data_IF_864857444918
#
_entry.id   IF_864857444918
#
_cell.length_a   1.000
_cell.length_b   1.000
_cell.length_c   1.000
_cell.angle_alpha   90.00
_cell.angle_beta   90.00
_cell.angle_gamma   90.00
#
_symmetry.space_group_name_H-M   'P 1'
#
loop_
_entity.id
_entity.type
_entity.pdbx_description
1 polymer ?
#
# COMPACT_ATOMS: atom_id res chain seq x y z
N UNK A 1 13.40 -0.26 -18.18
CA UNK A 1 12.21 -0.76 -17.07
C UNK A 1 13.04 -1.73 -16.17
N UNK A 2 13.95 -2.89 -16.59
CA UNK A 2 13.86 -3.89 -16.10
C UNK A 2 15.06 -3.23 -14.79
N UNK A 3 15.98 -2.39 -14.93
CA UNK A 3 16.52 -2.31 -13.39
C UNK A 3 15.75 -1.01 -12.68
N UNK A 4 14.60 -0.64 -12.85
CA UNK A 4 13.98 0.09 -11.94
C UNK A 4 12.92 -1.33 -11.26
N UNK A 5 12.44 -2.31 -11.85
CA UNK A 5 11.85 -3.51 -11.40
C UNK A 5 12.82 -4.21 -10.16
N UNK A 6 13.95 -4.46 -10.98
CA UNK A 6 15.28 -4.97 -9.88
C UNK A 6 15.57 -3.95 -8.68
N UNK A 7 15.63 -2.75 -8.62
CA UNK A 7 15.90 -2.00 -7.62
C UNK A 7 14.72 -1.85 -6.77
N UNK A 8 13.37 -2.19 -7.60
CA UNK A 8 12.43 -2.57 -6.42
C UNK A 8 11.87 -3.88 -5.49
N UNK A 9 12.64 -4.23 -6.05
CA UNK A 9 12.82 -5.81 -5.90
C UNK A 9 13.22 -5.94 -5.01
N UNK A 10 14.92 -5.85 -4.78
CA UNK A 10 15.70 -5.68 -4.02
C UNK A 10 16.20 -4.76 -3.38
N UNK A 11 15.07 -3.20 -2.84
CA UNK A 11 15.67 -2.57 -2.07
C UNK A 11 16.87 -1.58 -2.87
N UNK A 12 17.40 -1.81 -4.15
CA UNK A 12 18.60 -1.42 -3.92
C UNK A 12 18.53 0.11 -4.89
N UNK A 13 18.94 1.06 -4.34
CA UNK A 13 18.49 2.58 -5.05
C UNK A 13 19.95 2.75 -6.14
N UNK A 14 20.89 2.65 -5.46
CA UNK A 14 22.22 2.68 -6.85
C UNK A 14 21.50 2.15 -8.29
N UNK A 15 20.78 1.18 -8.38
CA UNK A 15 20.03 0.75 -9.93
C UNK A 15 19.49 1.96 -10.20
N UNK A 16 18.55 2.72 -9.53
CA UNK A 16 17.89 3.86 -10.14
C UNK A 16 18.88 5.30 -10.73
N UNK A 17 19.82 5.10 -10.22
CA UNK A 17 21.09 5.84 -11.25
C UNK A 17 21.25 5.80 -11.91
N UNK A 18 21.74 4.23 -12.40
CA UNK A 18 22.19 3.72 -13.35
C UNK A 18 21.05 3.90 -14.57
N UNK A 19 19.68 3.20 -14.11
CA UNK A 19 18.64 3.75 -15.27
C UNK A 19 18.30 4.82 -15.50
N UNK A 20 18.54 5.68 -14.57
CA UNK A 20 18.47 7.23 -14.90
C UNK A 20 19.57 7.71 -15.76
N UNK A 21 20.97 7.16 -15.88
CA UNK A 21 21.93 7.49 -17.05
C UNK A 21 21.57 6.81 -18.44
N UNK A 22 21.09 5.71 -18.13
CA UNK A 22 20.58 5.11 -19.34
C UNK A 22 20.20 5.55 -20.05
N UNK A 23 18.60 6.23 -19.81
CA UNK A 23 17.45 6.47 -19.70
C UNK A 23 17.58 8.43 -20.75
N UNK A 24 18.26 8.94 -19.92
CA UNK A 24 19.07 10.09 -20.25
C UNK A 24 19.90 9.88 -21.51
N UNK A 25 20.83 9.36 -21.87
CA UNK A 25 21.61 9.02 -22.80
C UNK A 25 20.74 8.51 -23.76
N UNK A 26 19.56 7.82 -23.57
CA UNK A 26 18.44 7.71 -24.64
C UNK A 26 17.92 8.79 -25.57
N UNK A 27 17.78 9.62 -24.75
CA UNK A 27 17.02 11.04 -24.54
C UNK A 27 17.74 12.11 -25.41
N UNK A 28 19.01 11.86 -25.10
CA UNK A 28 19.90 12.62 -25.59
C UNK A 28 20.27 12.36 -26.80
N UNK A 29 20.35 10.97 -27.79
CA UNK A 29 20.70 10.82 -28.94
C UNK A 29 19.27 10.97 -29.40
N UNK A 30 18.03 10.61 -29.01
CA UNK A 30 16.81 11.12 -29.92
C UNK A 30 15.93 11.78 -28.65
N UNK A 31 15.96 12.98 -28.76
CA UNK A 31 15.24 14.10 -28.38
C UNK A 31 13.73 14.34 -28.19
N UNK A 32 13.35 13.62 -29.32
CA UNK A 32 12.08 14.02 -29.50
C UNK A 32 11.68 12.35 -29.69
N UNK A 33 10.01 12.47 -29.63
CA UNK A 33 9.10 10.77 -30.53
C UNK A 33 10.00 9.76 -29.73
N UNK A 34 10.87 9.76 -28.15
CA UNK A 34 11.31 8.35 -27.82
C UNK A 34 10.36 8.32 -26.04
N UNK A 35 8.99 8.06 -26.68
CA UNK A 35 8.05 7.62 -25.76
C UNK A 35 8.49 6.38 -25.16
N UNK A 36 9.68 5.39 -25.46
CA UNK A 36 10.03 4.52 -24.52
C UNK A 36 10.93 5.03 -23.59
N UNK A 37 12.15 6.00 -23.68
CA UNK A 37 12.84 6.36 -22.63
C UNK A 37 11.66 7.63 -21.51
N UNK A 38 11.04 8.21 -22.61
CA UNK A 38 10.03 9.22 -21.55
C UNK A 38 9.26 7.94 -20.45
N UNK A 39 8.16 7.30 -21.05
CA UNK A 39 7.76 5.98 -20.06
C UNK A 39 9.17 5.57 -19.01
N UNK A 40 10.15 5.30 -19.11
CA UNK A 40 11.47 5.22 -18.79
C UNK A 40 11.22 6.43 -17.86
N UNK A 41 11.61 7.34 -17.74
CA UNK A 41 11.74 8.10 -17.03
C UNK A 41 10.61 8.81 -15.83
N UNK A 42 9.48 8.34 -16.71
CA UNK A 42 8.04 8.47 -15.99
C UNK A 42 7.77 7.76 -14.95
N UNK A 43 8.44 6.05 -15.11
CA UNK A 43 8.47 4.89 -14.17
C UNK A 43 9.30 5.07 -13.16
N UNK A 44 10.49 5.79 -13.87
CA UNK A 44 11.85 5.90 -12.23
C UNK A 44 11.56 7.22 -11.30
N UNK A 45 10.76 7.92 -11.94
CA UNK A 45 10.22 9.09 -11.26
C UNK A 45 9.13 8.79 -9.78
N UNK A 46 8.44 7.75 -10.68
CA UNK A 46 7.12 7.11 -10.00
C UNK A 46 7.80 6.22 -8.72
N UNK A 47 8.73 5.25 -9.03
CA UNK A 47 9.67 4.51 -8.07
C UNK A 47 10.53 5.24 -7.26
N UNK A 48 10.41 6.95 -7.51
CA UNK A 48 11.09 7.60 -6.68
C UNK A 48 10.59 8.52 -5.85
N UNK A 49 9.13 7.86 -5.55
CA UNK A 49 7.89 8.95 -5.20
C UNK A 49 7.67 10.50 -5.50
N UNK A 50 8.52 10.40 -7.26
CA UNK A 50 8.66 12.18 -7.43
C UNK A 50 6.76 12.29 -8.76
N UNK A 51 6.07 11.94 -7.76
CA UNK A 51 4.59 11.46 -8.54
C UNK A 51 4.32 13.15 -9.60
N UNK A 52 4.28 14.07 -9.06
CA UNK A 52 4.07 14.96 -10.56
C UNK A 52 5.27 14.91 -11.55
N UNK A 53 6.66 14.68 -11.14
CA UNK A 53 7.57 14.39 -12.63
C UNK A 53 7.10 13.26 -13.37
N UNK A 54 6.90 12.27 -12.51
CA UNK A 54 6.15 11.04 -13.31
C UNK A 54 5.36 11.33 -14.13
N UNK A 55 3.98 12.04 -13.76
CA UNK A 55 2.73 12.94 -14.65
C UNK A 55 3.46 12.97 -15.57
N UNK A 56 4.30 13.94 -15.34
CA UNK A 56 4.86 15.07 -16.47
C UNK A 56 5.25 14.21 -18.10
N UNK A 57 6.41 13.16 -17.02
CA UNK A 57 7.19 12.53 -18.23
C UNK A 57 6.37 11.46 -19.26
N UNK A 58 4.92 11.05 -17.79
CA UNK A 58 4.20 10.18 -19.16
C UNK A 58 3.20 11.13 -19.81
N UNK A 59 2.83 11.94 -19.55
CA UNK A 59 2.00 13.24 -20.70
C UNK A 59 3.33 13.48 -21.59
N UNK A 60 4.00 13.29 -21.64
CA UNK A 60 4.87 13.68 -22.67
C UNK A 60 5.36 12.40 -23.76
N UNK A 61 5.19 11.17 -22.86
CA UNK A 61 5.62 10.02 -23.76
C UNK A 61 3.85 9.62 -24.23
N UNK A 62 3.01 10.52 -23.71
CA UNK A 62 1.84 9.95 -24.66
C UNK A 62 1.86 10.61 -25.65
N UNK A 63 2.09 11.95 -25.68
CA UNK A 63 2.70 13.03 -26.89
C UNK A 63 3.25 12.15 -27.86
N UNK A 64 4.35 12.00 -27.43
CA UNK A 64 5.39 11.13 -28.76
C UNK A 64 4.51 9.40 -29.27
N UNK A 65 4.23 9.19 -28.32
CA UNK A 65 3.41 7.88 -29.19
C UNK A 65 1.62 7.10 -27.81
N UNK A 66 0.53 7.93 -28.49
CA UNK A 66 -0.79 8.15 -28.18
C UNK A 66 -0.93 6.25 -27.86
N UNK A 67 -0.68 5.71 -28.68
CA UNK A 67 -0.89 4.15 -28.51
C UNK A 67 -0.57 3.32 -27.54
N UNK A 68 1.35 4.00 -26.94
CA UNK A 68 2.01 3.35 -25.62
C UNK A 68 0.82 2.97 -24.34
N UNK A 69 0.43 1.45 -24.28
CA UNK A 69 -0.18 1.63 -23.19
C UNK A 69 0.60 1.86 -21.80
N UNK A 70 2.02 1.61 -22.33
CA UNK A 70 2.84 1.35 -20.64
C UNK A 70 2.58 2.96 -19.73
N UNK A 71 2.55 4.08 -20.83
CA UNK A 71 2.97 5.40 -20.80
C UNK A 71 1.37 5.73 -19.71
N UNK A 72 -0.05 5.15 -20.17
CA UNK A 72 -0.91 5.46 -19.79
C UNK A 72 -1.11 4.58 -18.30
N UNK A 73 -0.16 3.51 -18.03
CA UNK A 73 -0.21 3.05 -17.23
C UNK A 73 0.38 3.65 -15.88
N UNK A 74 1.79 4.22 -16.01
CA UNK A 74 2.69 5.45 -15.31
C UNK A 74 1.72 6.36 -15.05
N UNK A 75 0.98 7.01 -15.73
CA UNK A 75 0.13 7.93 -15.27
C UNK A 75 -1.15 7.52 -14.94
N UNK A 76 -1.71 7.10 -14.91
CA UNK A 76 -2.72 6.44 -13.80
C UNK A 76 -2.12 6.17 -12.03
N UNK A 77 -1.07 5.63 -12.40
CA UNK A 77 -0.45 5.31 -11.10
C UNK A 77 0.03 6.77 -10.24
N UNK A 78 0.47 7.64 -11.04
CA UNK A 78 1.11 9.20 -10.81
C UNK A 78 -0.46 10.03 -10.50
N UNK A 79 -1.60 9.56 -11.14
CA UNK A 79 -2.47 10.14 -11.05
C UNK A 79 -3.42 9.41 -9.25
N UNK A 80 -3.13 8.79 -9.08
CA UNK A 80 -3.79 8.13 -8.02
C UNK A 80 -3.33 8.81 -6.98
N UNK A 81 -1.70 8.94 -6.77
CA UNK A 81 -0.81 9.14 -5.93
C UNK A 81 -1.01 10.53 -5.85
N UNK A 82 -1.55 11.70 -6.89
CA UNK A 82 -1.91 12.88 -6.48
C UNK A 82 -3.27 12.78 -6.04
N UNK A 83 -3.85 12.15 -5.95
CA UNK A 83 -5.35 11.87 -5.68
C UNK A 83 -6.24 12.51 -6.60
N UNK A 84 -6.03 12.43 -7.73
CA UNK A 84 -6.47 12.62 -9.11
C UNK A 84 -7.30 11.68 -9.49
N UNK A 85 -8.26 10.82 -8.93
CA UNK A 85 -8.68 9.60 -9.17
C UNK A 85 -9.83 9.37 -10.42
N UNK A 86 -10.50 10.52 -10.96
CA UNK A 86 -11.08 10.37 -11.89
C UNK A 86 -9.61 10.64 -13.42
N UNK A 87 -9.04 11.17 -12.76
CA UNK A 87 -7.76 11.21 -14.06
C UNK A 87 -7.15 10.06 -14.14
N UNK A 88 -6.90 9.31 -13.20
CA UNK A 88 -6.34 7.94 -12.53
C UNK A 88 -7.25 6.55 -13.51
N UNK A 89 -8.87 6.78 -13.46
CA UNK A 89 -9.59 6.30 -14.43
C UNK A 89 -9.41 6.02 -15.95
N UNK A 90 -9.51 7.74 -16.31
CA UNK A 90 -9.74 7.47 -17.15
C UNK A 90 -8.42 7.26 -18.04
N UNK A 91 -7.31 7.20 -17.26
CA UNK A 91 -5.85 6.49 -17.65
C UNK A 91 -5.72 5.10 -17.84
N UNK A 92 -6.32 4.47 -16.79
CA UNK A 92 -6.66 2.76 -16.98
C UNK A 92 -7.40 2.56 -18.09
N UNK A 93 -8.69 3.07 -18.34
CA UNK A 93 -9.59 2.78 -19.24
C UNK A 93 -8.78 3.22 -20.63
N UNK A 94 -7.71 4.26 -20.84
CA UNK A 94 -7.55 4.12 -22.37
C UNK A 94 -5.77 3.25 -22.23
N UNK A 95 -5.35 2.52 -21.22
CA UNK A 95 -4.58 1.19 -20.98
C UNK A 95 -5.43 0.76 -21.66
N UNK A 96 -6.24 0.48 -20.82
CA UNK A 96 -7.01 -1.37 -20.90
C UNK A 96 -7.94 -0.88 -22.52
N UNK A 97 -8.15 0.03 -22.81
CA UNK A 97 -8.43 0.01 -24.51
C UNK A 97 -7.80 -0.45 -25.88
N UNK A 98 -6.14 0.33 -25.13
CA UNK A 98 -5.31 0.06 -25.90
C UNK A 98 -4.56 -1.69 -26.12
N UNK A 99 -4.63 -1.89 -25.12
CA UNK A 99 -4.31 -3.34 -24.64
C UNK A 99 -4.98 -3.80 -23.49
N UNK A 100 -6.03 -5.04 -23.14
CA UNK A 100 -6.11 -5.36 -22.53
C UNK A 100 -5.45 -6.86 -21.85
N UNK A 101 -4.38 -6.36 -20.95
CA UNK A 101 -3.21 -7.20 -20.21
C UNK A 101 -3.59 -7.63 -19.12
N UNK A 102 -2.45 -8.34 -17.89
CA UNK A 102 -2.44 -8.23 -16.81
C UNK A 102 -2.16 -6.95 -15.96
N UNK A 103 -1.46 -6.25 -17.07
CA UNK A 103 -1.22 -5.03 -15.96
C UNK A 103 -2.68 -4.46 -16.23
N UNK A 104 -3.33 -3.86 -17.33
CA UNK A 104 -4.35 -3.20 -17.82
C UNK A 104 -5.37 -3.26 -16.17
N UNK A 105 -5.58 -4.72 -16.30
CA UNK A 105 -6.57 -5.45 -15.58
C UNK A 105 -6.46 -5.24 -14.03
N UNK A 106 -5.05 -5.64 -13.67
CA UNK A 106 -4.78 -5.08 -12.32
C UNK A 106 -5.24 -3.68 -11.64
N UNK A 107 -4.43 -2.44 -12.70
CA UNK A 107 -5.01 -1.01 -12.13
C UNK A 107 -6.55 -0.99 -12.33
N UNK A 108 -7.24 -1.83 -13.48
CA UNK A 108 -8.82 -1.71 -13.37
C UNK A 108 -9.48 -1.91 -12.21
N UNK A 109 -8.91 -2.99 -11.88
CA UNK A 109 -8.99 -3.97 -10.30
C UNK A 109 -9.17 -2.89 -9.14
N UNK A 110 -7.59 -2.38 -8.88
CA UNK A 110 -7.54 -1.61 -7.98
C UNK A 110 -8.34 0.00 -8.18
N UNK A 111 -8.65 0.25 -9.37
CA UNK A 111 -10.01 1.48 -9.11
C UNK A 111 -11.27 1.30 -8.54
N UNK A 112 -11.55 0.09 -8.80
CA UNK A 112 -12.77 -0.42 -7.82
C UNK A 112 -12.51 -0.68 -6.35
N UNK A 113 -11.21 -1.69 -5.82
CA UNK A 113 -11.01 -1.79 -4.83
C UNK A 113 -10.89 -0.28 -4.01
N UNK A 114 -10.44 0.63 -4.64
CA UNK A 114 -10.09 2.43 -3.62
C UNK A 114 -12.16 2.66 -3.83
N UNK A 115 -12.53 1.98 -4.12
CA UNK A 115 -14.08 2.32 -4.17
C UNK A 115 -14.92 1.56 -3.20
N UNK A 116 -14.31 0.52 -2.75
CA UNK A 116 -14.99 -0.35 -2.11
C UNK A 116 -15.75 -1.23 -2.86
N UNK A 117 -15.81 -1.30 -4.05
CA UNK A 117 -16.76 -2.23 -4.89
C UNK A 117 -15.79 -3.49 -5.27
N UNK A 118 -15.49 -4.49 -3.94
CA UNK A 118 -14.40 -5.28 -3.81
C UNK A 118 -14.72 -6.60 -4.62
N UNK A 119 -16.26 -6.87 -5.19
CA UNK A 119 -16.16 -8.15 -6.11
C UNK A 119 -16.24 -7.84 -7.19
N UNK A 120 -16.17 -6.33 -7.88
CA UNK A 120 -15.89 -6.26 -9.36
C UNK A 120 -14.53 -5.82 -9.31
N UNK A 121 -13.90 -5.38 -7.94
CA UNK A 121 -12.27 -5.83 -8.33
C UNK A 121 -11.60 -6.78 -8.51
N UNK A 122 -12.82 -8.44 -7.69
CA UNK A 122 -12.03 -9.45 -7.56
C UNK A 122 -11.89 -9.82 -8.72
N UNK A 123 -13.12 -9.76 -9.67
CA UNK A 123 -13.40 -10.04 -10.77
C UNK A 123 -12.36 -9.45 -12.01
N UNK A 124 -12.24 -8.46 -12.01
CA UNK A 124 -10.76 -7.97 -12.66
C UNK A 124 -9.68 -8.50 -12.68
N UNK A 125 -9.62 -8.85 -11.17
CA UNK A 125 -7.98 -9.26 -11.00
C UNK A 125 -7.63 -10.47 -11.17
N UNK A 126 -9.14 -11.26 -10.99
CA UNK A 126 -9.36 -12.64 -11.84
C UNK A 126 -9.35 -12.78 -13.26
N UNK A 127 -9.47 -11.78 -13.87
CA UNK A 127 -9.31 -11.82 -15.25
C UNK A 127 -7.81 -11.67 -15.58
N UNK A 128 -7.14 -10.89 -14.71
CA UNK A 128 -5.48 -10.24 -14.84
C UNK A 128 -4.80 -11.50 -14.36
N UNK A 129 -5.37 -11.97 -13.63
CA UNK A 129 -4.64 -13.42 -13.30
C UNK A 129 -4.55 -14.61 -14.54
N UNK A 130 -6.01 -14.71 -15.48
CA UNK A 130 -5.93 -15.55 -16.60
C UNK A 130 -5.05 -15.00 -17.51
N UNK A 131 -5.10 -13.55 -18.00
CA UNK A 131 -4.10 -12.73 -19.07
C UNK A 131 -2.35 -13.02 -18.55
N UNK A 132 -2.37 -13.39 -17.37
CA UNK A 132 -0.79 -13.85 -16.64
C UNK A 132 -0.09 -14.35 -17.25
N UNK A 133 0.88 -13.99 -17.92
CA UNK A 133 2.02 -14.85 -18.91
C UNK A 133 3.42 -15.47 -17.84
N UNK A 134 3.43 -14.37 -16.82
CA UNK A 134 4.73 -14.58 -16.16
C UNK A 134 3.93 -15.37 -14.76
N UNK A 135 5.35 -15.93 -13.94
CA UNK A 135 4.86 -16.19 -12.21
C UNK A 135 4.70 -14.97 -11.79
N UNK A 136 5.38 -14.08 -11.52
CA UNK A 136 5.69 -12.82 -11.39
C UNK A 136 4.26 -12.23 -11.27
N UNK A 137 3.30 -12.19 -12.49
CA UNK A 137 1.98 -12.00 -12.46
C UNK A 137 0.91 -12.54 -11.74
N UNK A 138 0.79 -13.72 -11.76
CA UNK A 138 0.45 -14.44 -11.17
C UNK A 138 0.62 -14.70 -9.82
N UNK A 139 1.78 -14.54 -9.19
CA UNK A 139 2.00 -14.41 -8.00
C UNK A 139 1.38 -13.20 -7.51
N UNK A 140 1.51 -11.83 -8.20
CA UNK A 140 0.77 -10.50 -7.68
C UNK A 140 -0.63 -10.55 -7.95
N UNK A 141 -1.46 -11.34 -8.70
CA UNK A 141 -2.57 -11.34 -8.98
C UNK A 141 -3.29 -12.25 -7.78
N UNK A 142 -2.83 -13.61 -7.01
CA UNK A 142 -3.06 -14.03 -6.21
C UNK A 142 -3.07 -13.12 -4.85
N UNK A 143 -1.97 -12.19 -4.65
CA UNK A 143 -1.65 -11.46 -3.53
C UNK A 143 -3.17 -10.24 -3.50
N UNK A 144 -3.55 -9.77 -4.49
CA UNK A 144 -4.29 -8.55 -4.51
C UNK A 144 -5.83 -9.34 -4.62
N UNK A 145 -5.66 -10.64 -4.64
CA UNK A 145 -7.26 -11.60 -4.51
C UNK A 145 -7.11 -11.88 -3.15
N UNK A 146 -6.03 -12.66 -2.49
CA UNK A 146 -5.70 -12.71 -0.60
C UNK A 146 -6.44 -11.24 -0.34
N UNK A 147 -5.63 -9.95 -0.54
CA UNK A 147 -6.24 -8.58 0.12
C UNK A 147 -7.88 -9.03 -0.15
N UNK A 148 -8.40 -7.87 -1.22
CA UNK A 148 -9.97 -7.91 -2.00
C UNK A 148 -10.69 -9.20 -1.23
N UNK A 149 -10.18 -10.60 -0.77
CA UNK A 149 -11.05 -11.23 0.14
C UNK A 149 -10.97 -10.99 1.76
N UNK A 150 -10.32 -10.73 1.99
CA UNK A 150 -9.65 -10.12 3.57
C UNK A 150 -10.84 -8.81 3.62
N UNK A 151 -10.78 -7.93 2.63
CA UNK A 151 -11.39 -6.43 2.81
C UNK A 151 -13.35 -6.87 2.81
N UNK A 152 -13.64 -8.23 1.79
CA UNK A 152 -14.86 -8.49 2.25
C UNK A 152 -14.87 -9.58 3.04
N UNK A 153 -14.29 -10.17 4.26
CA UNK A 153 -13.87 -10.20 5.41
C UNK A 153 -14.19 -11.89 5.10
N UNK A 154 -13.66 -12.26 4.17
CA UNK A 154 -12.99 -13.52 4.41
C UNK A 154 -11.48 -14.04 3.71
N UNK A 155 -12.10 -14.32 5.47
CA UNK A 155 -10.14 -14.41 5.70
C UNK A 155 -9.72 -16.22 4.97
N UNK A 156 -10.55 -17.25 4.47
CA UNK A 156 -10.72 -18.76 4.55
C UNK A 156 -9.96 -18.72 2.85
N UNK A 157 -11.32 -17.67 1.83
CA UNK A 157 -10.55 -17.50 0.46
C UNK A 157 -9.39 -16.82 -0.10
N UNK A 158 -9.15 -15.46 1.52
CA UNK A 158 -8.07 -15.18 1.76
C UNK A 158 -6.64 -15.97 1.39
N UNK A 159 -6.68 -16.88 2.81
CA UNK A 159 -5.75 -18.13 2.68
C UNK A 159 -5.74 -18.58 1.44
N UNK A 160 -7.09 -19.47 0.93
CA UNK A 160 -6.56 -20.02 -0.08
C UNK A 160 -5.97 -19.52 -1.44
N UNK A 161 -5.99 -18.43 -1.49
CA UNK A 161 -5.59 -17.54 -2.80
C UNK A 161 -4.24 -17.16 -2.53
N UNK A 162 -3.58 -16.62 -1.31
CA UNK A 162 -2.32 -17.29 -0.91
C UNK A 162 -1.01 -18.26 -1.06
N UNK A 163 -2.08 -19.34 -1.03
CA UNK A 163 -1.85 -20.74 -0.60
C UNK A 163 -1.33 -20.86 -2.50
N UNK A 164 -2.62 -20.62 -2.80
CA UNK A 164 -2.53 -20.86 -4.70
C UNK A 164 -1.01 -20.18 -5.34
N UNK A 165 -0.87 -19.47 -4.78
CA UNK A 165 0.20 -18.54 -4.92
C UNK A 165 1.64 -19.04 -4.79
N UNK A 166 1.64 -19.31 -3.33
CA UNK A 166 3.01 -19.93 -3.24
C UNK A 166 3.29 -21.17 -3.52
N UNK A 167 2.16 -22.28 -4.19
CA UNK A 167 2.62 -23.53 -4.58
C UNK A 167 3.83 -23.24 -6.09
N UNK A 168 3.69 -21.98 -6.47
CA UNK A 168 4.30 -21.32 -7.53
C UNK A 168 5.44 -20.83 -7.55
N UNK A 169 5.28 -20.24 -6.11
CA UNK A 169 6.41 -18.80 -6.59
C UNK A 169 6.61 -19.23 -4.03
N UNK A 170 6.95 -19.71 -3.53
CA UNK A 170 7.18 -20.69 -2.44
C UNK A 170 7.64 -19.35 -1.62
N UNK A 171 8.55 -18.47 -2.15
CA UNK A 171 9.79 -17.56 -1.64
C UNK A 171 9.65 -16.13 -2.02
N UNK A 172 7.81 -15.49 -2.26
CA UNK A 172 7.52 -14.37 -2.99
C UNK A 172 7.23 -13.66 -1.67
N UNK A 173 7.89 -12.85 -1.19
CA UNK A 173 7.89 -11.98 0.09
C UNK A 173 5.67 -11.01 0.12
N UNK A 174 5.31 -11.21 -1.16
CA UNK A 174 3.96 -10.29 -1.02
C UNK A 174 2.90 -11.43 -0.79
N UNK A 175 2.78 -12.95 -1.13
CA UNK A 175 2.62 -13.77 -1.01
C UNK A 175 2.76 -14.52 0.36
N UNK A 176 3.32 -14.34 1.45
CA UNK A 176 3.70 -14.48 2.79
C UNK A 176 2.96 -13.90 3.20
N UNK A 177 3.60 -12.36 3.08
CA UNK A 177 2.52 -10.97 3.78
C UNK A 177 0.80 -11.58 3.46
N UNK A 178 0.66 -11.94 2.33
CA UNK A 178 -0.66 -12.27 2.07
C UNK A 178 -1.60 -13.10 2.86
N UNK A 179 -0.54 -14.51 2.93
CA UNK A 179 -0.74 -15.28 4.18
C UNK A 179 -1.03 -15.31 5.21
N UNK A 180 0.60 -14.28 5.89
CA UNK A 180 0.29 -14.38 7.22
C UNK A 180 -0.96 -13.26 7.74
N UNK A 181 -1.54 -12.45 6.76
CA UNK A 181 -2.41 -11.31 6.82
C UNK A 181 -4.02 -12.32 7.26
N UNK A 182 -4.00 -13.18 6.38
CA UNK A 182 -5.12 -13.91 6.20
C UNK A 182 -5.23 -15.43 7.27
N UNK A 183 -4.05 -15.61 7.66
CA UNK A 183 -3.87 -16.55 9.02
C UNK A 183 -4.21 -15.12 9.98
N UNK A 184 -3.49 -14.37 10.20
CA UNK A 184 -3.82 -13.38 11.65
C UNK A 184 -5.40 -13.30 11.35
N UNK A 185 -5.96 -12.80 10.46
CA UNK A 185 -7.12 -12.93 10.68
C UNK A 185 -8.48 -13.91 11.08
N UNK A 186 -7.59 -15.24 10.75
CA UNK A 186 -8.36 -16.43 11.04
C UNK A 186 -7.81 -16.97 12.99
N UNK A 187 -7.17 -15.98 13.44
CA UNK A 187 -6.47 -16.39 14.92
C UNK A 187 -5.34 -16.95 14.29
N UNK A 188 -4.78 -17.49 13.76
CA UNK A 188 -3.67 -18.15 13.63
C UNK A 188 -1.94 -17.44 14.11
N UNK A 189 -2.13 -16.39 14.99
CA UNK A 189 -0.86 -15.66 14.89
C UNK A 189 0.57 -15.61 14.81
N UNK A 190 0.88 -17.29 15.43
CA UNK A 190 1.87 -17.86 15.81
C UNK A 190 2.55 -18.23 14.12
N UNK A 191 1.22 -18.80 13.16
CA UNK A 191 1.83 -18.80 11.86
C UNK A 191 2.01 -17.73 11.19
N UNK A 192 1.28 -17.20 11.21
CA UNK A 192 0.97 -15.69 10.64
C UNK A 192 2.61 -14.99 10.65
N UNK A 193 3.18 -15.34 12.43
CA UNK A 193 4.47 -14.23 12.45
C UNK A 193 5.26 -15.02 11.91
N UNK A 194 5.53 -16.74 11.58
CA UNK A 194 6.67 -17.18 11.05
C UNK A 194 6.37 -17.19 9.32
N UNK A 195 5.24 -16.81 8.44
CA UNK A 195 5.44 -16.23 7.06
C UNK A 195 6.25 -14.82 7.33
N UNK A 196 5.45 -13.80 8.01
CA UNK A 196 6.15 -12.45 8.04
C UNK A 196 7.61 -12.33 8.63
N UNK A 197 7.98 -13.21 9.51
CA UNK A 197 9.54 -13.69 9.52
C UNK A 197 10.14 -13.87 8.18
N UNK A 198 9.60 -15.24 7.57
CA UNK A 198 10.47 -15.61 6.15
C UNK A 198 10.03 -14.72 5.40
N UNK A 199 9.45 -13.95 5.19
CA UNK A 199 8.93 -12.74 4.25
C UNK A 199 9.65 -11.65 4.34
N UNK A 200 10.23 -11.10 5.65
CA UNK A 200 11.19 -10.29 6.29
C UNK A 200 13.21 -10.61 5.75
N UNK A 201 13.34 -12.08 6.22
CA UNK A 201 14.44 -12.98 5.61
C UNK A 201 14.80 -12.62 4.59
N UNK A 202 13.58 -12.59 3.51
CA UNK A 202 13.83 -12.26 2.04
C UNK A 202 14.21 -11.03 1.64
N UNK A 203 13.19 -10.45 2.25
CA UNK A 203 13.09 -8.68 1.69
C UNK A 203 12.45 -7.82 2.56
N UNK A 204 13.55 -7.15 3.87
CA UNK A 204 12.91 -6.88 4.70
C UNK A 204 12.21 -5.32 4.28
N UNK A 205 11.33 -5.24 3.78
CA UNK A 205 10.42 -4.47 3.17
C UNK A 205 9.86 -3.54 4.17
N UNK A 206 9.61 -2.30 4.53
CA UNK A 206 9.30 -1.74 5.96
C UNK A 206 7.70 -2.00 6.02
N UNK A 207 6.73 -2.43 5.55
CA UNK A 207 5.61 -2.86 6.07
C UNK A 207 5.51 -4.41 6.82
N UNK A 208 6.39 -5.20 6.04
CA UNK A 208 6.89 -6.42 6.76
C UNK A 208 7.56 -6.21 8.23
N UNK A 209 8.71 -5.58 8.08
CA UNK A 209 9.06 -5.11 9.44
C UNK A 209 8.20 -4.43 10.15
N UNK A 210 7.40 -3.93 10.33
CA UNK A 210 5.97 -2.99 10.92
C UNK A 210 5.56 -4.17 11.41
N UNK A 211 4.77 -5.20 10.67
CA UNK A 211 4.09 -6.24 10.30
C UNK A 211 4.56 -7.15 11.55
N UNK A 212 5.65 -7.73 11.30
CA UNK A 212 6.21 -8.35 12.18
C UNK A 212 6.63 -7.92 13.51
N UNK A 213 6.96 -6.91 13.69
CA UNK A 213 7.14 -5.85 15.42
C UNK A 213 6.22 -5.97 15.77
N UNK A 214 4.92 -5.39 15.50
CA UNK A 214 3.66 -5.52 16.00
C UNK A 214 3.19 -6.70 16.38
N UNK A 215 3.64 -7.63 15.90
CA UNK A 215 3.10 -9.28 16.23
C UNK A 215 3.77 -9.62 17.03
N UNK A 216 5.10 -9.07 16.96
CA UNK A 216 5.94 -9.52 18.00
C UNK A 216 5.62 -9.18 19.66
N UNK A 217 4.84 -7.80 19.35
CA UNK A 217 4.63 -7.04 20.22
C UNK A 217 2.86 -8.07 20.97
N UNK A 218 2.46 -8.10 20.26
CA UNK A 218 1.16 -8.48 20.14
C UNK A 218 0.98 -10.28 21.01
N UNK A 219 2.74 -10.74 20.73
CA UNK A 219 2.85 -11.86 21.79
C UNK A 219 3.74 -11.76 22.78
N UNK A 220 4.06 -10.52 22.99
CA UNK A 220 4.81 -10.52 24.10
C UNK A 220 6.28 -10.10 23.74
N UNK A 221 6.93 -10.66 22.95
CA UNK A 221 8.05 -10.26 22.72
C UNK A 221 8.99 -9.42 21.98
N UNK A 222 9.19 -9.22 23.47
CA UNK A 222 9.27 -7.00 23.16
C UNK A 222 10.81 -6.84 22.39
N UNK A 223 11.53 -7.91 22.75
CA UNK A 223 13.11 -7.90 22.34
C UNK A 223 13.11 -8.36 20.42
N UNK A 224 12.44 -9.22 20.26
CA UNK A 224 12.21 -9.73 18.63
C UNK A 224 11.43 -8.34 18.05
N UNK A 225 10.48 -7.55 18.57
CA UNK A 225 9.35 -6.34 18.31
C UNK A 225 11.03 -5.11 18.31
N UNK A 226 11.21 -5.02 19.52
CA UNK A 226 12.23 -3.78 19.08
C UNK A 226 13.36 -4.13 17.92
N UNK A 227 13.96 -5.28 17.92
CA UNK A 227 14.81 -5.47 16.77
C UNK A 227 14.30 -5.50 15.14
N UNK A 228 12.86 -5.63 15.14
CA UNK A 228 12.57 -5.04 13.62
C UNK A 228 12.22 -4.31 13.55
N UNK A 229 11.87 -2.78 15.13
CA UNK A 229 11.79 -1.84 14.86
C UNK A 229 12.83 -1.21 14.56
N UNK A 230 14.25 -1.04 15.19
CA UNK A 230 15.20 -1.19 15.08
C UNK A 230 16.08 -1.29 13.30
N UNK A 231 15.55 -1.91 13.03
CA UNK A 231 15.84 -2.05 11.68
C UNK A 231 15.20 -1.46 10.62
N UNK A 232 13.84 -0.87 10.96
CA UNK A 232 12.86 -0.01 10.13
C UNK A 232 13.17 0.96 10.53
N UNK A 233 13.61 1.68 10.96
CA UNK A 233 13.91 3.01 11.90
C UNK A 233 15.07 3.49 10.90
N UNK A 234 16.15 1.91 10.78
CA UNK A 234 17.74 2.36 10.01
C UNK A 234 17.71 2.60 8.48
N UNK A 235 16.45 1.75 7.93
CA UNK A 235 15.96 2.10 6.57
C UNK A 235 15.27 3.22 6.21
N UNK A 236 14.33 4.18 7.64
CA UNK A 236 13.79 5.49 6.97
C UNK A 236 15.22 6.39 7.30
N UNK A 237 16.24 6.26 7.83
CA UNK A 237 17.50 7.05 7.79
C UNK A 237 17.91 6.86 6.92
N UNK A 238 18.70 5.72 5.96
CA UNK A 238 18.91 5.80 4.86
C UNK A 238 17.92 6.28 3.76
N UNK A 239 16.75 5.61 3.75
CA UNK A 239 15.92 6.25 2.64
C UNK A 239 16.14 8.35 2.74
N UNK A 240 15.34 8.78 3.41
CA UNK A 240 15.87 9.94 4.29
C UNK A 240 16.81 10.68 4.06
N UNK A 241 17.95 10.43 4.21
CA UNK A 241 19.35 10.40 3.97
C UNK A 241 19.77 10.90 2.44
N UNK A 242 18.71 9.89 1.36
CA UNK A 242 19.29 9.97 0.08
C UNK A 242 18.20 11.19 -0.68
N UNK A 243 17.33 11.59 0.14
CA UNK A 243 16.21 12.78 -0.12
C UNK A 243 15.04 12.00 -0.37
N UNK A 244 14.71 11.05 0.02
CA UNK A 244 13.20 10.40 -0.23
C UNK A 244 12.42 10.78 0.46
N UNK A 245 11.16 10.47 -0.16
CA UNK A 245 9.65 11.30 0.85
C UNK A 245 9.43 10.56 2.08
N UNK A 246 8.81 10.60 2.90
CA UNK A 246 8.83 9.75 4.31
C UNK A 246 7.30 9.16 3.69
N UNK A 247 7.62 7.61 3.79
CA UNK A 247 6.65 6.20 3.50
C UNK A 247 5.32 6.07 4.45
N UNK A 248 3.90 6.36 4.46
CA UNK A 248 3.31 5.38 5.40
C UNK A 248 3.78 4.80 5.88
N UNK A 249 3.77 3.60 5.80
CA UNK A 249 4.69 2.37 7.33
C UNK A 249 5.48 3.66 8.11
N UNK A 250 6.61 4.00 7.77
CA UNK A 250 7.42 4.90 8.83
C UNK A 250 6.60 5.92 9.44
N UNK A 251 5.55 6.67 8.68
CA UNK A 251 4.61 7.49 9.70
C UNK A 251 3.60 6.63 10.36
N UNK A 252 3.36 5.71 10.68
CA UNK A 252 2.44 4.54 11.32
C UNK A 252 3.04 4.09 12.56
N UNK A 253 4.53 3.54 11.82
CA UNK A 253 5.24 3.17 13.44
C UNK A 253 5.85 4.81 14.07
N UNK A 254 5.94 5.61 13.69
CA UNK A 254 6.48 6.74 14.42
C UNK A 254 5.21 7.21 15.27
N UNK A 255 4.37 7.36 14.69
CA UNK A 255 2.79 7.71 15.58
C UNK A 255 3.17 6.59 16.43
N UNK A 256 2.98 5.05 16.45
CA UNK A 256 2.72 4.29 17.86
C UNK A 256 4.06 4.10 18.41
N UNK A 257 5.10 3.89 18.13
CA UNK A 257 6.33 3.16 18.52
C UNK A 257 7.72 3.83 18.77
N UNK A 258 7.03 5.49 17.98
CA UNK A 258 8.08 6.24 18.16
C UNK A 258 7.45 7.79 18.57
N UNK A 259 8.05 8.81 17.70
CA UNK A 259 7.32 10.20 18.52
C UNK A 259 6.53 10.81 17.50
N UNK A 260 5.05 10.69 18.41
CA UNK A 260 3.70 11.03 17.21
C UNK A 260 3.90 12.59 16.48
N UNK A 261 5.22 13.77 17.53
CA UNK A 261 4.88 14.85 16.91
C UNK A 261 6.12 14.93 15.68
N UNK A 262 7.27 13.95 15.57
CA UNK A 262 7.90 13.91 14.50
C UNK A 262 6.96 12.66 12.91
N UNK A 263 5.85 12.26 13.79
CA UNK A 263 4.66 11.29 12.95
C UNK A 263 4.16 12.54 12.22
N UNK A 264 3.57 13.73 12.62
CA UNK A 264 3.00 14.50 12.02
C UNK A 264 3.76 15.82 11.23
N UNK A 265 5.06 15.54 11.57
CA UNK A 265 6.16 16.00 10.46
C UNK A 265 6.24 15.39 9.17
N UNK A 266 6.23 14.40 9.68
CA UNK A 266 6.59 13.24 8.39
C UNK A 266 5.04 13.37 7.14
N UNK A 267 3.88 13.24 8.38
CA UNK A 267 2.76 13.07 7.34
C UNK A 267 2.41 14.17 6.73
N UNK A 268 3.05 15.44 6.96
CA UNK A 268 2.63 16.80 6.10
C UNK A 268 3.94 16.91 4.99
N UNK A 269 4.67 16.31 5.57
CA UNK A 269 5.88 16.35 4.13
C UNK A 269 5.87 15.24 3.09
N UNK A 270 4.95 14.09 3.80
CA UNK A 270 4.43 13.49 2.97
C UNK A 270 3.05 13.67 1.78
N UNK A 271 2.17 14.50 2.43
CA UNK A 271 1.39 15.31 2.22
C UNK A 271 1.40 16.09 1.02
N UNK A 272 2.58 16.80 0.86
CA UNK A 272 3.36 18.34 -0.51
C UNK A 272 3.49 17.21 -1.50
N UNK A 273 3.50 15.95 -1.51
CA UNK A 273 4.23 15.78 -2.64
C UNK A 273 3.10 14.16 -3.25
N UNK A 274 2.33 14.03 -2.54
CA UNK A 274 1.51 13.14 -2.47
C UNK A 274 -0.23 13.67 -1.82
N UNK A 275 -1.30 13.57 -2.57
CA UNK A 275 -2.59 13.23 -1.65
C UNK A 275 -3.59 12.08 -1.33
N UNK A 276 -2.65 10.85 -1.64
CA UNK A 276 -2.93 9.54 -1.64
C UNK A 276 -4.12 9.18 -0.60
N UNK A 277 -5.12 8.21 -0.68
CA UNK A 277 -6.10 8.22 0.63
C UNK A 277 -5.57 8.03 2.03
N UNK A 278 -4.42 6.91 1.83
CA UNK A 278 -3.10 6.23 2.81
C UNK A 278 -3.15 6.99 3.44
N UNK A 279 -2.14 8.41 2.42
CA UNK A 279 -1.44 9.05 3.34
C UNK A 279 -2.27 10.25 4.03
N UNK A 280 -3.50 10.35 4.04
CA UNK A 280 -4.49 10.91 5.07
C UNK A 280 -4.42 10.11 5.89
N UNK A 281 -5.06 9.05 5.93
CA UNK A 281 -4.88 7.75 6.96
C UNK A 281 -3.92 7.63 7.70
N UNK A 282 -2.59 7.70 7.19
CA UNK A 282 -1.32 8.30 8.56
C UNK A 282 -1.14 9.28 9.17
N UNK A 283 -1.56 10.59 8.15
CA UNK A 283 -1.52 11.93 9.06
C UNK A 283 -2.46 12.06 10.37
N UNK A 284 -3.68 11.34 9.89
CA UNK A 284 -5.19 10.88 10.65
C UNK A 284 -4.11 10.84 12.08
N UNK A 285 -3.80 9.38 11.48
CA UNK A 285 -3.41 8.79 12.85
C UNK A 285 -2.56 9.45 13.59
N UNK A 286 -0.90 9.65 12.69
CA UNK A 286 -0.24 10.78 13.46
C UNK A 286 -0.55 12.04 14.17
N UNK A 287 -1.92 12.55 13.81
CA UNK A 287 -2.80 14.13 14.56
C UNK A 287 -2.93 13.18 15.78
N UNK A 288 -4.27 12.41 15.74
CA UNK A 288 -4.50 11.63 16.80
C UNK A 288 -3.95 11.39 17.86
N UNK A 289 -2.43 10.72 17.41
CA UNK A 289 -1.64 10.14 18.31
C UNK A 289 -0.91 11.31 19.51
N UNK A 290 -0.83 12.16 18.73
CA UNK A 290 -0.22 13.29 18.81
C UNK A 290 -1.10 14.25 19.78
N UNK A 291 -2.30 13.83 20.41
CA UNK A 291 -3.42 14.86 21.06
C UNK A 291 -4.57 15.97 19.92
N UNK A 292 -3.96 15.83 19.27
CA UNK A 292 -5.02 16.60 17.74
C UNK A 292 -6.32 15.89 17.24
N UNK A 293 -6.57 15.06 18.17
CA UNK A 293 -7.78 14.45 17.22
C UNK A 293 -8.98 15.18 16.43
N UNK A 294 -9.58 16.57 16.61
CA UNK A 294 -10.40 17.24 16.12
C UNK A 294 -9.51 17.80 14.86
N UNK A 295 -8.16 17.82 14.54
CA UNK A 295 -7.54 18.07 13.30
C UNK A 295 -7.29 16.57 12.53
N UNK A 296 -7.04 15.74 13.39
CA UNK A 296 -7.42 14.45 12.61
C UNK A 296 -8.33 13.77 12.13
N UNK A 297 -9.87 14.27 12.11
CA UNK A 297 -11.45 13.69 11.52
C UNK A 297 -11.21 14.56 10.14
N UNK A 298 -10.87 15.42 10.32
CA UNK A 298 -10.75 15.96 8.55
C UNK A 298 -10.49 15.02 7.59
N UNK A 299 -8.88 14.20 8.16
CA UNK A 299 -8.23 13.92 7.19
C UNK A 299 -8.48 12.09 7.43
N UNK A 300 -9.26 11.59 8.66
CA UNK A 300 -9.87 10.31 8.32
C UNK A 300 -10.98 10.11 6.98
N UNK A 301 -11.61 11.17 7.53
CA UNK A 301 -12.62 11.17 6.86
C UNK A 301 -12.45 11.40 5.10
N UNK A 302 -10.95 12.00 4.49
CA UNK A 302 -10.58 12.27 3.30
C UNK A 302 -10.10 10.76 3.04
N UNK A 303 -9.71 9.99 3.78
CA UNK A 303 -8.96 8.41 3.83
C UNK A 303 -10.20 7.67 3.60
N UNK A 304 -11.28 7.70 3.65
CA UNK A 304 -12.15 7.33 3.47
C UNK A 304 -13.35 7.32 2.54
N UNK A 305 -13.17 8.63 1.81
CA UNK A 305 -13.74 9.36 0.82
C UNK A 305 -14.17 8.67 -0.37
N UNK A 306 -13.37 8.16 -0.85
CA UNK A 306 -14.07 7.04 -1.92
C UNK A 306 -15.00 5.76 -1.11
N UNK A 307 -14.99 5.30 -0.36
CA UNK A 307 -15.49 4.03 0.24
C UNK A 307 -14.55 3.20 0.21
N UNK A 308 -13.39 3.38 0.26
CA UNK A 308 -12.44 1.90 0.68
C UNK A 308 -12.99 0.96 1.58
N UNK A 309 -12.67 -0.31 1.84
CA UNK A 309 -13.06 -1.06 2.88
C UNK A 309 -11.64 -1.20 3.43
N UNK A 310 -11.10 -0.45 3.93
CA UNK A 310 -9.72 -0.78 5.11
C UNK A 310 -10.16 -0.66 6.33
N UNK A 311 -9.70 -2.02 7.07
CA UNK A 311 -10.23 -1.96 8.57
C UNK A 311 -9.21 -1.30 9.46
N UNK A 312 -7.81 -1.13 9.29
CA UNK A 312 -7.19 0.04 9.95
C UNK A 312 -7.79 0.85 9.68
N UNK A 313 -8.44 1.50 8.96
CA UNK A 313 -8.42 3.24 8.33
C UNK A 313 -9.75 3.20 9.33
N UNK A 314 -10.75 2.62 9.36
CA UNK A 314 -12.28 2.38 10.03
C UNK A 314 -11.77 2.58 11.36
N UNK A 315 -10.55 1.60 12.02
CA UNK A 315 -9.90 1.26 13.40
C UNK A 315 -9.89 2.91 13.72
N UNK A 316 -8.86 3.29 13.08
CA UNK A 316 -8.50 4.62 13.14
C UNK A 316 -9.28 6.14 13.49
N UNK A 317 -10.16 5.91 12.42
CA UNK A 317 -11.18 6.65 12.36
C UNK A 317 -11.88 6.41 13.62
N UNK A 318 -11.89 5.95 14.19
CA UNK A 318 -13.46 4.97 15.05
C UNK A 318 -12.51 5.71 16.70
N UNK A 319 -11.23 5.56 16.65
CA UNK A 319 -10.19 6.13 17.73
C UNK A 319 -10.62 7.42 17.82
N UNK A 320 -10.51 8.09 16.97
CA UNK A 320 -10.75 9.51 16.91
C UNK A 320 -12.12 9.89 17.01
N UNK A 321 -12.82 9.08 16.61
CA UNK A 321 -14.38 9.79 17.22
C UNK A 321 -14.44 9.20 18.24
N UNK A 322 -14.17 8.21 19.06
CA UNK A 322 -14.23 7.85 20.27
C UNK A 322 -13.57 9.38 21.38
N UNK A 323 -11.99 9.93 21.01
CA UNK A 323 -11.33 11.09 21.66
C UNK A 323 -12.10 12.00 21.80
N UNK A 324 -12.98 12.39 20.75
CA UNK A 324 -14.45 13.44 20.54
C UNK A 324 -15.77 13.30 21.09
N UNK A 325 -15.68 12.35 21.65
CA UNK A 325 -16.90 11.72 22.88
C UNK A 325 -18.32 11.70 21.33
N UNK A 326 -18.01 10.98 20.37
CA UNK A 326 -18.09 10.76 19.26
C UNK A 326 -18.78 9.18 18.99
N UNK A 327 -18.84 8.12 20.27
CA UNK A 327 -19.27 6.84 20.42
C UNK A 327 -19.97 6.43 19.48
N UNK A 328 -21.37 6.95 18.97
CA UNK A 328 -22.15 6.45 17.82
C UNK A 328 -21.35 6.08 16.69
N UNK A 329 -20.67 7.39 16.38
CA UNK A 329 -19.92 7.02 15.04
C UNK A 329 -17.97 6.26 15.13
N UNK A 330 -17.75 5.60 16.19
CA UNK A 330 -17.02 5.50 16.60
C UNK A 330 -17.10 4.11 16.52
N UNK A 331 -18.48 3.80 17.48
CA UNK A 331 -18.97 2.34 17.37
C UNK A 331 -19.57 1.66 15.48
N UNK A 332 -20.12 2.85 14.39
CA UNK A 332 -20.19 2.35 13.41
C UNK A 332 -18.98 1.92 12.69
N UNK A 333 -17.43 2.81 13.08
CA UNK A 333 -16.15 2.10 11.90
C UNK A 333 -15.94 0.95 12.54
N UNK A 334 -16.07 0.93 14.23
CA UNK A 334 -15.32 -0.50 14.53
C UNK A 334 -16.40 -1.66 14.40
N UNK A 335 -17.74 -1.52 13.74
CA UNK A 335 -18.49 -2.57 13.22
C UNK A 335 -17.60 -2.58 12.14
N UNK A 336 -17.35 -1.81 10.92
CA UNK A 336 -16.43 -2.12 9.56
C UNK A 336 -15.15 -2.86 10.06
N UNK A 337 -14.39 -1.94 11.02
CA UNK A 337 -12.59 -2.79 11.52
C UNK A 337 -13.13 -3.89 11.82
N UNK A 338 -13.96 -4.17 12.93
CA UNK A 338 -13.94 -5.60 13.23
C UNK A 338 -14.61 -6.31 13.02
N UNK A 339 -15.56 -6.61 11.72
CA UNK A 339 -16.35 -7.53 10.82
C UNK A 339 -16.21 -9.00 10.93
N UNK A 340 -16.51 -9.63 10.11
CA UNK A 340 -16.53 -11.20 10.54
C UNK A 340 -15.17 -11.65 10.26
N UNK A 341 -13.84 -11.44 9.98
CA UNK A 341 -12.71 -11.54 9.69
C UNK A 341 -11.83 -10.32 9.63
N UNK A 342 -11.82 -9.39 10.57
CA UNK A 342 -10.81 -8.25 10.98
C UNK A 342 -9.34 -8.01 9.99
N UNK A 343 -9.56 -7.49 8.83
CA UNK A 343 -8.25 -7.94 8.12
C UNK A 343 -7.04 -6.38 8.94
N UNK A 344 -6.94 -7.02 10.11
CA UNK A 344 -6.10 -6.12 11.01
C UNK A 344 -5.11 -7.00 11.21
N UNK A 345 -3.99 -6.92 12.10
CA UNK A 345 -2.47 -7.35 12.27
C UNK A 345 -3.20 -7.46 14.21
N UNK A 346 -2.22 -8.36 14.94
CA UNK A 346 -2.64 -8.94 15.47
C UNK A 346 -3.24 -7.65 16.99
N UNK A 347 -1.77 -7.52 16.69
CA UNK A 347 -2.05 -5.96 17.84
C UNK A 347 -3.02 -4.84 17.72
N UNK A 348 -3.00 -4.22 16.41
CA UNK A 348 -4.14 -3.09 15.90
C UNK A 348 -5.99 -3.92 16.44
N UNK A 349 -6.06 -5.45 16.01
CA UNK A 349 -7.19 -6.20 16.47
C UNK A 349 -7.48 -6.37 17.73
N UNK A 350 -6.88 -6.36 18.66
CA UNK A 350 -6.65 -6.58 20.60
C UNK A 350 -6.57 -5.06 20.72
N UNK A 351 -5.95 -3.70 20.37
CA UNK A 351 -6.81 -2.75 20.65
C UNK A 351 -8.24 -2.24 20.48
N UNK A 352 -8.40 -2.50 19.06
CA UNK A 352 -10.03 -2.42 18.14
C UNK A 352 -11.14 -2.95 19.24
N UNK A 353 -10.85 -4.25 19.60
CA UNK A 353 -11.70 -5.25 20.66
C UNK A 353 -11.47 -4.42 21.89
N UNK A 354 -10.63 -3.93 22.15
CA UNK A 354 -10.52 -3.12 24.02
C UNK A 354 -11.24 -1.63 23.39
N UNK A 355 -11.16 -0.92 22.50
CA UNK A 355 -11.50 0.37 22.50
C UNK A 355 -13.45 -0.17 22.35
N UNK A 356 -13.68 -1.61 21.61
CA UNK A 356 -15.37 -1.48 21.25
C UNK A 356 -15.79 -2.08 22.60
N UNK A 357 -15.24 -2.55 23.33
CA UNK A 357 -15.51 -2.74 25.00
C UNK A 357 -15.28 -1.80 26.02
N UNK A 358 -15.01 -1.10 25.41
CA UNK A 358 -14.73 0.86 26.25
C UNK A 358 -16.40 1.10 26.18
N UNK A 359 -16.53 1.00 24.97
CA UNK A 359 -17.87 1.80 24.21
C UNK A 359 -19.42 1.21 24.85
N UNK A 360 -18.56 0.23 24.98
CA UNK A 360 -20.11 -0.62 25.45
C UNK A 360 -21.15 -1.52 24.42
N UNK A 361 -19.91 -1.45 23.09
CA UNK A 361 -21.02 -2.08 21.85
C UNK A 361 -20.11 -3.67 21.82
N UNK A 362 -20.84 -4.34 21.85
CA UNK A 362 -20.37 -5.84 21.13
C UNK A 362 -20.27 -5.95 20.13
N UNK A 363 -19.18 -6.85 19.23
CA UNK A 363 -18.71 -6.76 17.92
C UNK A 363 -19.65 -7.26 17.16
#
# INVERSE_FOLDING_TARGET
>A
MARIEQARTTADPALYAAAEKALRRSLSLQPGGNSGAETGMAALAAARHEFTAARTWAEKAITSDPYNPAAYGVLADAHTQLGHYRDAERAVQKMNDLRPDAASLARASYVFELRGSTGRAAELMRRSLTAATTDSERAFAHACLSGLALEDGDARQALSEAEQGLRKAPADPALLDARARALAALGQTKQARADWQHATDIAPLPHLLLALGETHQALGHDEQAEASYTLLRAQDTLRTSAGGSPDTDAILFEADHGSPVRAVAMAEQALRTRSFVAVHDAYAWALHRAGRSEEALAHADQALALGTRNALWHYHRAAIHHALGNDQAATADLRSALGQAPALNPLHAAQARALSQRIGTQP
#
